data_IF_577217667970
#
_entry.id   IF_577217667970
#
_cell.length_a   1.000
_cell.length_b   1.000
_cell.length_c   1.000
_cell.angle_alpha   90.00
_cell.angle_beta   90.00
_cell.angle_gamma   90.00
#
_symmetry.space_group_name_H-M   'P 1'
#
loop_
_entity.id
_entity.type
_entity.pdbx_description
1 polymer ?
#
# COMPACT_ATOMS: atom_id res chain seq x y z
N UNK A 1 -48.46 12.69 -47.95
CA UNK A 1 -48.86 11.83 -46.85
C UNK A 1 -47.63 12.01 -45.76
N UNK A 2 -48.10 12.22 -44.11
CA UNK A 2 -47.32 12.51 -43.29
C UNK A 2 -45.76 12.97 -43.21
N UNK A 3 -45.73 14.16 -42.90
CA UNK A 3 -45.08 14.43 -41.44
C UNK A 3 -44.62 13.64 -40.92
N UNK A 4 -42.85 14.08 -40.38
CA UNK A 4 -42.80 14.65 -38.80
C UNK A 4 -41.72 15.36 -38.85
N UNK A 5 -41.86 16.42 -38.18
CA UNK A 5 -40.22 16.89 -37.24
C UNK A 5 -39.98 16.53 -36.86
N UNK A 6 -37.92 16.59 -36.56
CA UNK A 6 -37.80 17.40 -35.10
C UNK A 6 -36.51 18.06 -35.56
N UNK A 7 -36.20 19.06 -35.33
CA UNK A 7 -35.24 20.07 -35.07
C UNK A 7 -33.88 19.65 -34.17
N UNK A 8 -32.73 20.21 -33.99
CA UNK A 8 -32.01 20.67 -33.66
C UNK A 8 -30.82 21.04 -34.15
N UNK A 9 -30.48 22.39 -34.42
CA UNK A 9 -29.12 22.72 -34.70
C UNK A 9 -27.95 22.93 -33.96
N UNK A 10 -26.70 23.15 -34.49
CA UNK A 10 -25.48 23.57 -33.71
C UNK A 10 -24.40 23.45 -32.51
N UNK A 11 -23.21 23.11 -32.27
CA UNK A 11 -22.26 23.79 -31.96
C UNK A 11 -21.54 23.61 -30.93
N UNK A 12 -20.28 23.14 -31.12
CA UNK A 12 -19.00 23.26 -30.10
C UNK A 12 -18.80 23.29 -28.76
N UNK A 13 -18.50 21.74 -28.07
CA UNK A 13 -17.63 22.47 -27.33
C UNK A 13 -16.31 20.87 -27.33
N UNK A 14 -15.15 21.28 -27.38
CA UNK A 14 -13.81 19.98 -27.32
C UNK A 14 -14.13 20.01 -25.88
N UNK A 15 -14.18 18.89 -25.24
CA UNK A 15 -13.73 18.43 -23.77
C UNK A 15 -12.22 18.24 -24.41
N UNK A 16 -11.26 18.06 -23.60
CA UNK A 16 -9.83 18.14 -23.58
C UNK A 16 -9.86 17.08 -22.60
N UNK A 17 -9.43 15.93 -22.70
CA UNK A 17 -9.61 14.78 -21.32
C UNK A 17 -8.55 15.78 -20.10
N UNK A 18 -9.00 15.98 -18.89
CA UNK A 18 -8.64 16.29 -17.74
C UNK A 18 -7.36 14.59 -17.85
N UNK A 19 -6.54 15.41 -17.46
CA UNK A 19 -5.02 14.82 -16.95
C UNK A 19 -5.39 14.53 -15.72
N UNK A 20 -5.99 12.86 -15.13
CA UNK A 20 -6.02 12.79 -13.87
C UNK A 20 -4.85 11.82 -13.42
N UNK A 21 -3.81 12.37 -12.90
CA UNK A 21 -2.63 11.90 -12.95
C UNK A 21 -2.34 11.05 -11.35
N UNK A 22 -3.33 10.48 -11.58
CA UNK A 22 -3.69 9.30 -9.91
C UNK A 22 -2.86 8.68 -10.12
N UNK A 23 -1.97 8.53 -9.76
CA UNK A 23 -1.00 7.13 -9.69
C UNK A 23 -1.58 5.87 -9.34
N UNK A 24 -1.76 4.87 -10.47
CA UNK A 24 -2.45 3.74 -10.33
C UNK A 24 -2.64 2.81 -9.15
N UNK A 25 -3.51 2.43 -8.36
CA UNK A 25 -3.77 1.84 -7.30
C UNK A 25 -2.65 0.52 -7.35
N UNK A 26 -2.28 0.30 -6.35
CA UNK A 26 -0.89 -0.76 -6.48
C UNK A 26 -1.71 -2.03 -6.37
N UNK A 27 -2.09 -2.69 -7.43
CA UNK A 27 -2.82 -3.96 -7.47
C UNK A 27 -1.33 -4.31 -8.26
N UNK A 28 -0.90 -5.31 -7.74
CA UNK A 28 0.55 -6.59 -8.31
C UNK A 28 -0.20 -6.97 -9.29
N UNK A 29 1.14 -6.92 -10.38
CA UNK A 29 0.60 -7.19 -12.05
C UNK A 29 0.49 -8.34 -12.01
N UNK A 30 0.62 -9.48 -11.31
CA UNK A 30 0.21 -10.81 -11.38
C UNK A 30 -0.16 -11.38 -10.06
N UNK A 31 -1.55 -11.52 -9.94
CA UNK A 31 -2.32 -12.09 -8.48
C UNK A 31 -2.29 -13.87 -9.03
N UNK A 32 -1.65 -14.31 -9.96
CA UNK A 32 -1.71 -15.82 -9.93
C UNK A 32 -0.52 -16.16 -8.72
N UNK A 33 0.74 -15.51 -8.80
CA UNK A 33 1.51 -15.96 -8.04
C UNK A 33 1.49 -15.44 -6.42
N UNK A 34 0.51 -14.90 -5.77
CA UNK A 34 0.64 -14.12 -4.46
C UNK A 34 -0.79 -15.53 -3.63
N UNK A 35 -1.12 -15.91 -4.78
CA UNK A 35 -3.01 -16.64 -4.60
C UNK A 35 -2.52 -18.21 -4.56
N UNK A 36 -1.97 -18.39 -4.47
CA UNK A 36 -1.22 -20.26 -5.23
C UNK A 36 -1.90 -21.06 -3.97
N UNK A 37 -2.04 -20.56 -2.81
CA UNK A 37 -2.50 -21.45 -1.53
C UNK A 37 -3.32 -21.34 -1.18
N UNK A 38 -4.72 -21.55 -2.00
CA UNK A 38 -6.16 -21.75 -0.99
C UNK A 38 -6.46 -23.16 -1.56
N UNK A 39 -6.08 -24.50 -1.49
CA UNK A 39 -6.58 -25.89 -1.32
C UNK A 39 -6.79 -26.36 0.90
N UNK A 40 -7.95 -25.23 0.63
CA UNK A 40 -8.77 -26.06 2.28
C UNK A 40 -9.87 -26.85 1.50
N UNK A 41 -9.93 -27.85 2.23
CA UNK A 41 -10.63 -28.97 2.17
C UNK A 41 -11.62 -28.24 3.06
N UNK A 42 -12.69 -28.32 2.08
CA UNK A 42 -14.49 -28.07 2.54
C UNK A 42 -14.41 -29.08 3.50
N UNK A 43 -14.61 -29.33 4.98
CA UNK A 43 -15.58 -30.01 5.79
C UNK A 43 -16.89 -28.97 5.53
N UNK A 44 -17.87 -29.56 5.12
CA UNK A 44 -19.23 -29.20 5.27
C UNK A 44 -19.55 -28.55 6.89
N UNK A 45 -20.07 -27.41 7.13
CA UNK A 45 -21.46 -27.54 7.77
C UNK A 45 -21.15 -25.60 8.20
N UNK A 46 -22.89 -24.87 8.03
CA UNK A 46 -23.25 -23.98 8.65
C UNK A 46 -23.01 -22.70 7.59
N UNK A 47 -23.94 -21.87 6.94
CA UNK A 47 -24.23 -20.56 6.58
C UNK A 47 -23.98 -20.13 7.09
N UNK A 48 -22.35 -19.41 6.30
CA UNK A 48 -22.31 -18.23 6.16
C UNK A 48 -21.43 -18.21 4.91
N UNK A 49 -21.97 -17.61 4.06
CA UNK A 49 -20.95 -17.08 2.42
C UNK A 49 -19.30 -15.91 3.13
N UNK A 50 -18.46 -16.71 3.21
CA UNK A 50 -17.20 -16.14 3.70
C UNK A 50 -17.24 -15.19 2.67
N UNK A 51 -17.21 -13.49 2.91
CA UNK A 51 -16.89 -12.45 2.02
C UNK A 51 -15.71 -12.63 2.16
N UNK A 52 -14.40 -12.96 0.85
CA UNK A 52 -13.40 -13.14 0.66
C UNK A 52 -12.68 -11.60 1.23
N UNK A 53 -11.69 -12.20 2.32
CA UNK A 53 -11.43 -10.87 3.33
C UNK A 53 -10.76 -9.82 2.73
N UNK A 54 -10.72 -10.07 1.11
CA UNK A 54 -9.31 -8.97 0.90
C UNK A 54 -9.31 -7.64 0.74
N UNK A 55 -10.41 -6.85 1.30
CA UNK A 55 -10.33 -5.51 1.05
C UNK A 55 -10.79 -4.87 2.28
N UNK A 56 -10.04 -5.26 3.29
CA UNK A 56 -9.60 -4.53 4.54
C UNK A 56 -8.01 -4.86 4.87
N UNK A 57 -7.43 -3.89 5.54
CA UNK A 57 -6.32 -4.15 6.04
C UNK A 57 -5.98 -5.12 7.13
N UNK A 58 -6.67 -5.09 7.38
CA UNK A 58 -6.61 -6.29 8.90
C UNK A 58 -6.59 -7.74 8.36
N UNK A 59 -7.27 -7.85 7.20
CA UNK A 59 -6.83 -9.46 6.55
C UNK A 59 -5.62 -9.59 5.78
N UNK A 60 -5.20 -8.35 4.87
CA UNK A 60 -3.65 -8.47 4.37
C UNK A 60 -3.05 -8.50 5.28
N UNK A 61 -2.84 -7.81 6.38
CA UNK A 61 -1.91 -8.08 8.00
C UNK A 61 -1.93 -9.56 8.09
N UNK A 62 -3.55 -10.22 8.17
CA UNK A 62 -3.14 -11.38 8.90
C UNK A 62 -2.47 -12.76 7.41
N UNK A 63 -2.75 -12.16 6.35
CA UNK A 63 -2.34 -13.52 5.21
C UNK A 63 -0.59 -12.88 5.10
N UNK A 64 0.14 -11.46 5.58
CA UNK A 64 1.11 -11.72 5.79
C UNK A 64 1.71 -12.32 6.59
N UNK A 65 1.07 -12.22 7.82
CA UNK A 65 1.79 -12.91 9.04
C UNK A 65 1.78 -14.17 9.22
N UNK A 66 0.47 -15.30 8.76
CA UNK A 66 0.29 -16.36 8.50
C UNK A 66 1.55 -16.80 7.20
N UNK A 67 1.56 -16.33 6.16
CA UNK A 67 2.70 -16.15 5.51
C UNK A 67 3.90 -16.56 6.02
N UNK A 68 4.55 -15.24 6.51
CA UNK A 68 5.86 -15.54 7.03
C UNK A 68 5.88 -16.52 8.27
N UNK A 69 5.00 -16.74 8.67
CA UNK A 69 5.27 -17.70 9.97
C UNK A 69 5.58 -19.24 9.57
N UNK A 70 4.49 -19.21 8.15
CA UNK A 70 4.84 -20.96 7.89
C UNK A 70 6.51 -21.25 7.08
N UNK A 71 7.16 -19.91 7.16
CA UNK A 71 8.43 -20.18 6.75
C UNK A 71 9.23 -20.52 8.22
N UNK A 72 9.80 -21.43 8.01
CA UNK A 72 10.67 -22.09 9.44
C UNK A 72 11.91 -21.60 9.20
N UNK A 73 12.56 -21.62 8.42
CA UNK A 73 14.30 -21.13 8.34
C UNK A 73 14.24 -19.68 7.73
N UNK A 74 15.02 -18.94 8.79
CA UNK A 74 15.56 -17.28 7.98
C UNK A 74 16.04 -17.08 6.84
N UNK A 75 16.51 -18.28 6.49
CA UNK A 75 16.80 -17.86 4.86
C UNK A 75 15.62 -17.93 4.25
N UNK A 76 14.56 -18.40 4.46
CA UNK A 76 12.99 -18.44 3.14
C UNK A 76 12.50 -17.03 3.61
N UNK A 77 12.24 -16.47 4.99
CA UNK A 77 11.98 -15.49 5.12
C UNK A 77 12.62 -14.03 4.28
N UNK A 78 13.90 -14.14 4.22
CA UNK A 78 14.69 -13.23 3.39
C UNK A 78 14.60 -13.93 2.19
N UNK A 79 14.43 -14.77 1.66
CA UNK A 79 14.02 -15.17 0.19
C UNK A 79 12.78 -14.51 0.16
N UNK A 80 11.80 -14.36 0.68
CA UNK A 80 10.07 -14.20 0.58
C UNK A 80 10.05 -12.56 0.16
N UNK A 81 11.18 -11.87 1.45
CA UNK A 81 11.31 -10.28 0.98
C UNK A 81 11.87 -10.03 0.19
N UNK A 82 12.80 -10.47 -0.37
CA UNK A 82 13.39 -10.35 -2.19
C UNK A 82 12.31 -10.81 -2.82
N UNK A 83 11.58 -11.86 -3.33
CA UNK A 83 10.59 -11.63 -3.70
C UNK A 83 9.77 -10.36 -3.72
N UNK A 84 8.99 -9.93 -2.25
CA UNK A 84 8.40 -9.22 -2.41
C UNK A 84 8.73 -7.63 -3.07
N UNK A 85 10.09 -7.60 -2.99
CA UNK A 85 11.09 -6.09 -3.38
C UNK A 85 10.79 -6.36 -4.68
N UNK A 86 11.05 -7.54 -5.56
CA UNK A 86 10.74 -7.69 -6.97
C UNK A 86 9.25 -7.22 -7.47
N UNK A 87 8.43 -6.62 -6.78
CA UNK A 87 7.05 -6.58 -6.44
C UNK A 87 6.38 -4.95 -6.15
N UNK A 88 7.77 -4.33 -5.75
CA UNK A 88 7.70 -3.20 -5.68
C UNK A 88 7.72 -2.45 -7.00
N UNK A 89 6.12 -1.79 -6.85
CA UNK A 89 6.14 -0.13 -7.84
C UNK A 89 7.46 0.07 -8.25
N UNK A 90 7.73 0.75 -9.25
CA UNK A 90 8.80 1.58 -10.20
C UNK A 90 8.66 3.16 -8.94
N UNK A 91 9.72 3.39 -8.45
CA UNK A 91 10.02 4.52 -8.34
C UNK A 91 10.80 5.68 -8.75
N UNK A 92 9.96 7.27 -8.88
CA UNK A 92 10.77 8.03 -10.23
C UNK A 92 11.73 8.47 -9.48
N UNK A 93 13.03 8.60 -10.27
CA UNK A 93 13.70 9.37 -9.63
C UNK A 93 14.39 10.94 -9.37
N UNK A 94 12.82 11.49 -10.31
CA UNK A 94 13.14 12.63 -9.67
C UNK A 94 12.41 12.73 -8.24
N UNK A 95 11.75 12.08 -7.68
CA UNK A 95 11.07 11.91 -6.09
C UNK A 95 11.87 11.57 -5.59
N UNK A 96 13.54 11.02 -5.48
CA UNK A 96 14.61 10.51 -4.97
C UNK A 96 15.31 11.96 -3.71
N UNK A 97 14.21 13.21 -3.42
CA UNK A 97 14.68 14.09 -2.87
C UNK A 97 14.99 14.29 -1.57
N UNK A 98 15.62 15.14 -0.70
CA UNK A 98 15.33 14.89 0.68
C UNK A 98 14.25 14.85 1.47
N UNK A 99 12.94 15.93 0.99
CA UNK A 99 11.86 15.33 1.41
C UNK A 99 10.89 14.65 1.65
N UNK A 100 11.32 13.60 0.69
CA UNK A 100 10.82 12.33 0.59
C UNK A 100 11.71 11.23 1.28
N UNK A 101 13.09 11.74 1.54
CA UNK A 101 13.74 10.52 2.64
C UNK A 101 13.24 10.39 4.33
N UNK A 102 13.23 9.02 4.18
CA UNK A 102 12.70 8.53 5.81
C UNK A 102 13.90 8.79 6.81
N UNK A 103 13.96 9.38 7.98
CA UNK A 103 14.76 9.45 9.23
C UNK A 103 15.12 8.49 9.74
N UNK A 104 16.15 8.41 10.27
CA UNK A 104 16.28 7.07 11.28
C UNK A 104 16.88 5.39 10.86
N UNK A 105 16.46 5.42 9.52
CA UNK A 105 17.21 4.10 8.72
C UNK A 105 18.20 4.35 8.25
N UNK A 106 19.07 3.16 8.55
CA UNK A 106 20.63 2.83 8.57
C UNK A 106 20.46 2.91 6.93
N UNK A 107 19.88 2.30 6.51
CA UNK A 107 19.76 2.20 4.71
C UNK A 107 18.81 3.38 4.47
N UNK A 108 19.22 4.14 2.79
CA UNK A 108 18.62 4.96 2.54
C UNK A 108 16.88 4.64 2.29
N UNK A 109 15.97 5.26 2.42
CA UNK A 109 14.80 5.46 2.22
C UNK A 109 13.79 6.57 1.71
N UNK A 110 13.54 6.37 0.51
CA UNK A 110 12.41 7.50 0.06
C UNK A 110 11.15 6.61 0.04
N UNK A 111 10.67 7.92 0.58
CA UNK A 111 8.66 7.55 0.87
C UNK A 111 7.91 8.51 0.30
N UNK A 112 7.38 8.87 -0.97
CA UNK A 112 6.21 9.24 -1.32
C UNK A 112 4.78 8.98 -0.86
N UNK A 113 4.28 9.91 -0.33
CA UNK A 113 3.06 9.91 0.34
C UNK A 113 2.13 11.19 -0.27
N UNK A 114 0.79 10.71 -0.47
CA UNK A 114 -0.17 11.18 -1.16
C UNK A 114 -1.42 10.86 -0.61
N UNK A 115 -2.70 11.61 -1.13
CA UNK A 115 -4.21 11.27 -0.75
C UNK A 115 -4.73 11.35 -1.95
N UNK A 116 -5.65 10.66 -3.12
CA UNK A 116 -6.27 10.77 -3.84
C UNK A 116 -7.82 11.48 -3.55
N UNK A 117 -8.59 11.45 -5.06
CA UNK A 117 -9.49 12.25 -4.99
C UNK A 117 -10.90 11.96 -4.30
N UNK A 118 -10.67 10.66 -3.62
CA UNK A 118 -11.46 9.89 -2.97
C UNK A 118 -10.77 9.75 -1.56
N UNK A 119 -9.99 10.49 -0.67
CA UNK A 119 -9.40 10.45 0.14
C UNK A 119 -8.82 9.03 0.60
N UNK A 120 -8.62 8.80 0.09
CA UNK A 120 -7.49 7.17 0.17
C UNK A 120 -5.73 7.44 -0.27
N UNK A 121 -4.96 6.98 0.98
CA UNK A 121 -4.17 7.08 1.24
C UNK A 121 -3.00 6.08 -0.08
N UNK A 122 -2.35 6.71 -0.83
CA UNK A 122 -1.33 6.42 -1.88
C UNK A 122 0.59 6.54 -1.40
N UNK A 123 0.60 5.36 -1.43
CA UNK A 123 2.22 5.04 -1.20
C UNK A 123 3.36 4.67 -1.98
N UNK A 124 3.99 5.17 -2.37
CA UNK A 124 5.57 4.69 -3.04
C UNK A 124 6.42 4.81 -2.19
N UNK A 125 7.38 4.11 -2.54
CA UNK A 125 8.83 3.93 -1.97
C UNK A 125 9.55 3.13 -2.43
N UNK A 126 10.84 3.78 -2.20
CA UNK A 126 12.29 2.76 -2.63
C UNK A 126 13.30 3.04 -1.31
N UNK A 127 14.52 2.01 -1.99
CA UNK A 127 15.77 1.99 -0.95
C UNK A 127 16.67 1.76 -1.61
N UNK A 128 17.72 1.82 -1.50
CA UNK A 128 19.05 1.46 -1.37
C UNK A 128 19.60 -0.30 -1.48
N UNK A 129 18.56 -0.87 -0.27
CA UNK A 129 18.69 -2.11 0.23
C UNK A 129 17.61 -3.05 -0.31
N UNK A 130 17.83 -4.20 -1.03
CA UNK A 130 16.72 -4.93 -1.37
C UNK A 130 15.78 -5.33 -0.32
N UNK A 131 16.35 -6.00 0.38
CA UNK A 131 15.77 -6.52 1.42
C UNK A 131 14.50 -5.41 2.45
N UNK A 132 14.60 -3.78 2.66
CA UNK A 132 13.82 -2.53 2.94
C UNK A 132 12.76 -2.78 1.82
N UNK A 133 13.69 -2.65 0.03
CA UNK A 133 12.67 -2.85 -0.62
C UNK A 133 11.47 -3.89 -0.46
N UNK A 134 11.69 -4.84 -0.36
CA UNK A 134 11.13 -5.80 0.15
C UNK A 134 9.98 -5.56 1.14
N UNK A 135 9.99 -4.84 2.52
CA UNK A 135 9.28 -4.56 3.56
C UNK A 135 8.57 -3.35 2.92
N UNK A 136 9.24 -2.51 2.19
CA UNK A 136 8.51 -1.27 1.54
C UNK A 136 7.27 -1.51 0.77
N UNK A 137 7.34 -2.96 0.21
CA UNK A 137 6.34 -3.59 -1.03
C UNK A 137 5.46 -4.38 0.18
N UNK A 138 5.40 -5.26 1.11
CA UNK A 138 4.91 -5.64 2.15
C UNK A 138 3.65 -4.48 3.11
N UNK A 139 4.60 -3.54 3.09
CA UNK A 139 3.58 -1.82 3.86
C UNK A 139 2.78 -1.33 2.76
N UNK A 140 3.54 -1.19 1.78
CA UNK A 140 2.55 -0.81 0.36
C UNK A 140 1.15 -1.39 0.04
N UNK A 141 1.61 -2.66 -0.28
CA UNK A 141 0.00 -3.94 -0.19
C UNK A 141 -0.69 -3.99 0.54
N UNK A 142 -0.17 -3.91 2.37
CA UNK A 142 -0.86 -3.66 3.27
C UNK A 142 -2.13 -2.09 3.43
N UNK A 143 -1.56 -1.25 3.09
CA UNK A 143 -1.98 0.24 3.29
C UNK A 143 -2.08 1.30 1.87
N UNK A 144 -1.84 0.78 1.10
CA UNK A 144 -2.31 1.41 -0.44
C UNK A 144 -3.47 1.23 -0.82
N UNK A 145 -4.19 2.73 -0.90
CA UNK A 145 -5.91 2.61 -1.47
C UNK A 145 -6.52 2.07 0.19
N UNK A 146 -5.78 2.27 0.93
CA UNK A 146 -6.88 2.40 2.28
C UNK A 146 -7.19 3.77 2.72
N UNK A 147 -8.59 4.03 3.57
CA UNK A 147 -8.08 5.25 4.33
C UNK A 147 -7.38 5.72 5.50
N UNK A 148 -7.40 6.76 5.41
CA UNK A 148 -6.16 7.27 6.74
C UNK A 148 -6.73 6.98 7.85
N UNK A 149 -7.42 6.71 8.33
CA UNK A 149 -8.06 6.04 9.69
C UNK A 149 -7.55 4.50 9.89
N UNK A 150 -7.75 4.20 8.74
CA UNK A 150 -7.26 2.50 8.45
C UNK A 150 -5.61 2.74 8.78
N UNK A 151 -4.90 3.38 7.93
CA UNK A 151 -3.47 3.43 8.22
C UNK A 151 -3.10 4.01 9.88
N UNK A 152 -3.92 4.67 10.26
CA UNK A 152 -2.94 4.99 11.46
C UNK A 152 -3.74 3.99 12.63
N UNK A 153 -4.68 3.22 12.02
CA UNK A 153 -4.77 1.98 13.52
C UNK A 153 -3.92 0.59 13.44
N UNK A 154 -3.27 0.82 11.66
CA UNK A 154 -1.99 -0.16 12.17
C UNK A 154 -1.19 -0.25 13.05
N UNK A 155 -0.65 -0.96 14.17
CA UNK A 155 -0.19 -0.89 15.12
C UNK A 155 1.37 -2.07 14.68
N UNK A 156 2.50 -1.48 15.36
CA UNK A 156 3.84 -1.55 14.77
C UNK A 156 3.85 -3.00 15.76
N UNK A 157 3.50 -3.47 17.00
CA UNK A 157 3.45 -5.11 17.17
C UNK A 157 2.56 -5.93 16.06
N UNK A 158 2.20 -5.53 15.53
CA UNK A 158 1.03 -6.95 15.06
C UNK A 158 2.09 -7.07 13.52
N UNK A 159 3.41 -6.25 13.38
CA UNK A 159 3.79 -6.54 11.79
C UNK A 159 5.18 -7.12 12.56
N UNK A 160 5.76 -7.27 14.34
CA UNK A 160 6.72 -7.90 14.84
C UNK A 160 6.75 -9.46 13.83
N UNK A 161 6.26 -10.28 13.39
CA UNK A 161 6.21 -10.96 12.82
C UNK A 161 7.00 -11.83 11.51
N UNK A 162 7.08 -10.26 11.07
CA UNK A 162 7.59 -9.64 9.73
C UNK A 162 9.52 -9.54 10.28
N UNK A 163 9.90 -10.07 11.46
CA UNK A 163 10.98 -10.09 11.40
C UNK A 163 12.04 -11.25 11.31
N UNK A 164 12.40 -11.19 10.60
CA UNK A 164 13.42 -12.50 9.30
C UNK A 164 14.12 -12.99 10.54
N UNK A 165 14.33 -12.72 11.66
CA UNK A 165 15.00 -13.51 12.17
C UNK A 165 16.51 -13.64 11.97
N UNK A 166 17.26 -13.34 10.90
CA UNK A 166 18.75 -13.15 11.21
C UNK A 166 19.32 -12.73 12.40
N UNK A 167 19.45 -13.76 13.60
CA UNK A 167 19.87 -13.55 14.84
C UNK A 167 21.25 -13.80 15.11
N UNK A 168 21.96 -12.95 14.23
CA UNK A 168 23.49 -13.18 13.90
C UNK A 168 24.31 -12.22 14.30
N UNK A 169 24.50 -11.45 15.23
CA UNK A 169 24.81 -10.27 15.30
C UNK A 169 24.34 -8.84 15.29
N UNK A 170 23.03 -8.64 15.80
CA UNK A 170 22.29 -7.42 16.13
C UNK A 170 21.37 -7.62 17.31
N UNK A 171 21.52 -7.40 18.80
CA UNK A 171 20.94 -7.40 19.74
C UNK A 171 20.33 -5.53 19.74
N UNK A 172 20.86 -4.89 18.74
CA UNK A 172 21.19 -3.04 19.05
C UNK A 172 20.81 -2.54 17.29
N UNK A 173 20.35 -3.09 16.88
CA UNK A 173 19.70 -1.82 15.74
C UNK A 173 17.85 -2.06 15.37
N UNK A 174 17.32 -1.84 16.26
CA UNK A 174 15.92 -1.43 16.16
C UNK A 174 15.36 -0.90 14.51
N UNK A 175 14.43 -2.51 14.57
CA UNK A 175 13.09 -2.41 13.23
C UNK A 175 13.68 -1.58 12.43
N UNK A 176 14.27 -1.55 11.07
CA UNK A 176 14.53 -0.26 10.48
C UNK A 176 13.22 -0.34 9.31
N UNK A 177 12.63 -1.31 9.33
CA UNK A 177 11.58 -1.10 8.54
C UNK A 177 10.19 -0.41 9.47
N UNK A 178 10.22 0.09 11.03
CA UNK A 178 9.33 0.49 12.03
C UNK A 178 9.20 2.31 11.37
N UNK A 179 10.62 2.51 10.67
CA UNK A 179 10.43 4.07 10.34
C UNK A 179 10.12 4.32 9.64
N UNK A 180 9.56 3.31 8.85
CA UNK A 180 9.11 3.71 7.19
C UNK A 180 7.56 3.79 7.60
N UNK A 181 6.63 2.68 8.08
CA UNK A 181 5.36 2.57 8.92
C UNK A 181 5.30 3.84 9.66
N UNK A 182 6.10 4.52 10.46
CA UNK A 182 6.48 5.74 11.61
C UNK A 182 5.88 6.88 10.29
N UNK A 183 7.06 6.86 9.49
CA UNK A 183 6.77 8.09 8.85
C UNK A 183 5.70 8.07 7.82
N UNK A 184 4.85 6.66 7.37
CA UNK A 184 3.67 6.80 6.59
C UNK A 184 2.78 7.49 7.20
N UNK A 185 2.32 6.87 8.86
CA UNK A 185 1.48 7.26 9.76
C UNK A 185 1.81 8.74 9.98
N UNK A 186 2.96 9.58 9.92
CA UNK A 186 3.54 10.55 10.62
C UNK A 186 2.66 11.70 9.42
N UNK A 187 2.97 10.65 8.14
CA UNK A 187 2.90 12.09 7.08
C UNK A 187 1.18 11.58 6.63
N UNK A 188 0.96 10.41 6.68
CA UNK A 188 -0.77 10.44 6.64
C UNK A 188 -1.76 11.54 7.36
N UNK A 189 -1.02 11.92 9.04
CA UNK A 189 -1.64 12.40 9.36
C UNK A 189 -1.21 13.92 9.43
N UNK A 190 -0.16 14.83 8.85
CA UNK A 190 -0.60 15.74 8.11
C UNK A 190 -1.37 15.93 6.72
N UNK A 191 -1.43 14.88 6.20
CA UNK A 191 -2.67 15.44 5.03
C UNK A 191 -4.16 15.44 5.36
N UNK A 192 -4.26 14.46 6.42
CA UNK A 192 -5.43 14.93 6.82
C UNK A 192 -5.70 16.40 7.63
N UNK A 193 -4.82 16.70 8.47
CA UNK A 193 -4.58 17.70 8.96
C UNK A 193 -4.71 18.66 8.05
N UNK A 194 -4.34 18.97 6.93
CA UNK A 194 -3.89 19.82 5.77
C UNK A 194 -4.98 20.11 4.75
N UNK A 195 -5.96 19.08 5.16
CA UNK A 195 -7.32 18.64 4.52
C UNK A 195 -8.38 19.70 4.70
N UNK A 196 -8.68 20.13 6.42
CA UNK A 196 -9.78 20.68 6.89
C UNK A 196 -9.97 21.90 6.98
N UNK A 197 -9.04 22.48 6.04
CA UNK A 197 -8.70 24.15 6.01
C UNK A 197 -9.97 24.34 5.01
N UNK A 198 -9.93 23.55 3.93
CA UNK A 198 -11.06 23.69 3.37
C UNK A 198 -12.32 23.81 3.34
N UNK A 199 -12.94 22.95 4.65
CA UNK A 199 -13.89 23.25 4.86
C UNK A 199 -14.36 24.20 6.12
N UNK A 200 -13.48 25.24 6.36
CA UNK A 200 -13.86 26.17 7.30
C UNK A 200 -13.55 27.77 6.99
N UNK A 201 -13.39 27.64 5.34
CA UNK A 201 -13.08 29.10 5.01
C UNK A 201 -14.41 29.46 4.29
N UNK A 202 -15.74 28.58 4.21
CA UNK A 202 -17.16 28.69 3.85
C UNK A 202 -18.08 29.28 4.32
N UNK A 203 -17.78 30.57 5.88
CA UNK A 203 -18.15 30.69 6.44
C UNK A 203 -17.96 32.29 6.88
#
# INVERSE_FOLDING_TARGET
MALFFFSSPSSCSSFLPISTNTPPLFIPKNNRFFFKSLKCSISNSTKYNPIPCFSSSSCKLEHIVTEFKSLSEPIDRVKRLLHYATLLPGFNELDRVSSNKVTGCTVQVWLDVSMDEFGRMRFLADSDSEIMKGFCSCLIWLLDGEFPEEVLKLNIEDLDVLNIGLYGRANSRVNTWNNVLISMKKRTQLLVENDLPSLYMLH
#
